data_IF_225753217133
#
_entry.id   IF_225753217133
#
_cell.length_a   1.000
_cell.length_b   1.000
_cell.length_c   1.000
_cell.angle_alpha   90.00
_cell.angle_beta   90.00
_cell.angle_gamma   90.00
#
_symmetry.space_group_name_H-M   'P 1'
#
loop_
_entity.id
_entity.type
_entity.pdbx_description
1 polymer ?
#
# COMPACT_ATOMS: atom_id res chain seq x y z
N UNK A 1 49.34 -21.33 17.89
CA UNK A 1 47.87 -20.51 17.96
C UNK A 1 47.58 -19.58 17.39
N UNK A 2 48.32 -18.65 16.60
CA UNK A 2 47.64 -17.55 16.11
C UNK A 2 46.71 -17.31 14.81
N UNK A 3 46.87 -18.35 14.18
CA UNK A 3 46.16 -18.86 12.57
C UNK A 3 44.90 -19.43 12.60
N UNK A 4 44.44 -19.80 13.64
CA UNK A 4 43.34 -20.40 13.96
C UNK A 4 42.53 -19.28 14.33
N UNK A 5 42.61 -17.89 15.17
CA UNK A 5 41.58 -17.26 15.61
C UNK A 5 41.84 -15.99 14.12
N UNK A 6 42.32 -16.21 13.06
CA UNK A 6 42.32 -15.41 11.67
C UNK A 6 41.02 -15.89 11.02
N UNK A 7 41.03 -17.87 11.34
CA UNK A 7 40.09 -17.81 10.43
C UNK A 7 38.65 -17.89 10.94
N UNK A 8 38.38 -17.70 12.34
CA UNK A 8 37.47 -17.51 13.13
C UNK A 8 36.59 -16.35 12.88
N UNK A 9 37.89 -15.12 12.68
CA UNK A 9 37.08 -13.77 12.41
C UNK A 9 36.74 -13.76 11.07
N UNK A 10 37.49 -14.19 9.96
CA UNK A 10 37.29 -13.74 8.83
C UNK A 10 35.81 -14.87 8.63
N UNK A 11 35.58 -15.77 8.69
CA UNK A 11 34.23 -16.75 9.15
C UNK A 11 33.02 -16.10 9.71
N UNK A 12 33.16 -15.43 10.51
CA UNK A 12 32.09 -14.34 11.42
C UNK A 12 31.83 -13.21 10.63
N UNK A 13 32.90 -12.64 9.92
CA UNK A 13 32.69 -10.95 8.99
C UNK A 13 32.42 -11.82 7.49
N UNK A 14 32.47 -12.72 7.25
CA UNK A 14 31.06 -13.25 6.11
C UNK A 14 30.08 -13.70 6.62
N UNK A 15 29.96 -14.31 7.26
CA UNK A 15 28.27 -14.21 8.20
C UNK A 15 27.65 -13.26 8.28
N UNK A 16 28.17 -12.41 9.04
CA UNK A 16 27.90 -11.05 8.54
C UNK A 16 27.89 -10.05 7.37
N UNK A 17 28.72 -10.07 6.60
CA UNK A 17 28.59 -9.66 5.27
C UNK A 17 27.51 -9.19 4.51
N UNK A 18 26.84 -8.07 4.75
CA UNK A 18 25.81 -7.97 3.31
C UNK A 18 24.85 -8.56 4.20
N UNK A 19 23.80 -7.31 5.33
CA UNK A 19 22.53 -7.48 5.89
C UNK A 19 22.24 -6.62 4.97
N UNK A 20 22.17 -6.44 3.40
CA UNK A 20 21.36 -6.45 2.37
C UNK A 20 20.11 -5.08 3.26
N UNK A 21 20.08 -3.61 3.16
CA UNK A 21 19.02 -2.93 3.79
C UNK A 21 17.98 -3.10 2.69
N UNK A 22 17.68 -4.01 2.49
CA UNK A 22 15.87 -4.52 2.02
C UNK A 22 15.16 -3.37 2.67
N UNK A 23 15.05 -1.96 1.81
CA UNK A 23 14.04 -0.73 1.86
C UNK A 23 12.63 -1.29 1.33
N UNK A 24 11.27 -1.00 2.27
CA UNK A 24 10.63 -1.66 1.42
C UNK A 24 9.83 -0.10 1.59
N UNK A 25 9.37 0.73 0.71
CA UNK A 25 9.18 1.93 0.63
C UNK A 25 8.53 2.43 -0.62
N UNK A 26 6.91 3.17 -0.45
CA UNK A 26 6.27 3.69 -1.87
C UNK A 26 7.16 5.13 -1.61
N UNK A 27 7.74 5.54 -3.23
CA UNK A 27 8.30 6.63 -3.46
C UNK A 27 7.26 7.79 -4.03
N UNK A 28 6.37 6.81 -4.48
CA UNK A 28 5.04 7.99 -5.26
C UNK A 28 3.52 7.25 -5.31
N UNK A 29 3.09 7.71 -4.64
CA UNK A 29 1.59 7.67 -5.08
C UNK A 29 0.52 8.57 -5.30
N UNK A 30 -0.14 8.57 -6.23
CA UNK A 30 -1.13 8.97 -6.55
C UNK A 30 -2.82 8.07 -6.47
N UNK A 31 -4.13 9.35 -6.00
CA UNK A 31 -5.11 8.44 -5.77
C UNK A 31 -6.09 9.65 -6.87
N UNK A 32 -6.83 8.92 -7.67
CA UNK A 32 -7.87 9.70 -8.69
C UNK A 32 -9.56 9.08 -8.23
N UNK A 33 -10.28 9.99 -8.16
CA UNK A 33 -11.76 9.69 -8.01
C UNK A 33 -12.59 10.39 -8.72
N UNK A 34 -13.19 9.26 -9.27
CA UNK A 34 -14.15 9.92 -10.37
C UNK A 34 -16.10 9.71 -10.31
N UNK A 35 -16.20 10.57 -9.22
CA UNK A 35 -17.78 10.05 -9.15
C UNK A 35 -19.01 10.23 -10.37
N UNK A 36 -19.47 9.12 -11.14
CA UNK A 36 -19.85 8.83 -12.54
C UNK A 36 -21.25 9.40 -11.83
N UNK A 37 -21.94 9.39 -10.97
CA UNK A 37 -23.02 9.72 -10.42
C UNK A 37 -23.62 9.55 -8.86
N UNK A 38 -24.80 9.96 -8.45
CA UNK A 38 -24.67 10.05 -7.52
C UNK A 38 -24.99 8.75 -6.72
N UNK A 39 -24.62 7.92 -7.58
CA UNK A 39 -24.39 5.89 -6.65
C UNK A 39 -23.46 4.77 -7.40
N UNK A 40 -22.76 6.36 -7.81
CA UNK A 40 -21.46 5.11 -8.43
C UNK A 40 -20.31 6.22 -8.25
N UNK A 41 -19.24 5.73 -8.13
CA UNK A 41 -17.94 5.99 -8.16
C UNK A 41 -16.66 5.22 -8.84
N UNK A 42 -16.27 5.50 -9.45
CA UNK A 42 -14.47 4.80 -10.07
C UNK A 42 -12.98 5.37 -9.24
N UNK A 43 -12.61 4.80 -8.86
CA UNK A 43 -11.27 4.70 -7.93
C UNK A 43 -10.59 4.26 -8.67
N UNK A 44 -8.98 4.89 -8.63
CA UNK A 44 -8.26 4.56 -9.01
C UNK A 44 -6.80 4.98 -8.28
N UNK A 45 -6.00 3.84 -7.60
CA UNK A 45 -4.72 4.49 -7.20
C UNK A 45 -3.31 3.26 -7.91
N UNK A 46 -2.50 4.27 -7.96
CA UNK A 46 -0.94 4.02 -8.35
C UNK A 46 -0.28 4.12 -6.91
N UNK A 47 0.86 3.48 -7.31
CA UNK A 47 1.83 3.37 -5.86
C UNK A 47 3.05 2.81 -6.91
N UNK A 48 3.77 4.01 -6.64
CA UNK A 48 5.75 3.27 -7.16
C UNK A 48 6.61 3.19 -6.12
N UNK A 49 7.58 2.46 -5.94
CA UNK A 49 8.18 1.31 -5.16
C UNK A 49 9.95 1.79 -5.52
N UNK A 50 10.70 2.31 -4.72
CA UNK A 50 12.03 2.41 -4.82
C UNK A 50 12.84 0.87 -5.12
N UNK A 51 11.98 0.01 -5.64
CA UNK A 51 13.33 -1.28 -6.35
C UNK A 51 11.66 -2.44 -6.35
N UNK A 52 12.04 -3.62 -7.15
CA UNK A 52 11.26 -4.65 -7.15
C UNK A 52 10.96 -5.16 -5.49
N UNK A 53 9.72 -5.08 -5.46
CA UNK A 53 9.20 -5.66 -4.08
C UNK A 53 8.87 -7.30 -4.36
N UNK A 54 8.41 -8.17 -3.03
CA UNK A 54 8.14 -9.33 -3.38
C UNK A 54 7.27 -9.72 -3.05
N UNK A 55 6.09 -8.56 -2.89
CA UNK A 55 4.49 -9.04 -2.95
C UNK A 55 4.44 -7.07 -2.67
N UNK A 56 3.17 -6.67 -3.41
CA UNK A 56 2.66 -5.39 -3.05
C UNK A 56 1.23 -5.35 -3.09
N UNK A 57 0.61 -4.78 -2.07
CA UNK A 57 -1.13 -4.98 -1.48
C UNK A 57 -1.12 -3.52 -2.00
N UNK A 58 -2.25 -3.00 -2.55
CA UNK A 58 -2.84 -1.64 -2.85
C UNK A 58 -4.40 -2.34 -1.79
N UNK A 59 -4.83 -1.69 -1.45
CA UNK A 59 -6.32 -1.62 -0.48
C UNK A 59 -6.82 -0.78 -0.28
N UNK A 60 -8.06 -0.33 -1.34
CA UNK A 60 -8.62 0.74 -1.66
C UNK A 60 -9.76 0.59 -0.16
N UNK A 61 -10.27 1.80 0.42
CA UNK A 61 -11.43 1.94 1.94
C UNK A 61 -12.35 2.97 1.44
N UNK A 62 -13.71 2.73 0.85
CA UNK A 62 -14.71 3.79 0.86
C UNK A 62 -14.84 4.37 2.20
N UNK A 63 -14.87 5.47 2.64
CA UNK A 63 -15.07 6.14 3.58
C UNK A 63 -16.18 7.07 3.19
N UNK A 64 -17.24 7.49 4.71
CA UNK A 64 -18.31 8.14 4.52
C UNK A 64 -17.93 9.41 5.54
N UNK A 65 -18.50 11.08 5.17
CA UNK A 65 -18.21 11.87 6.14
C UNK A 65 -19.79 11.52 7.13
N UNK A 66 -19.45 11.30 8.32
CA UNK A 66 -20.43 11.54 9.72
C UNK A 66 -20.62 12.41 10.60
N UNK A 67 -20.87 13.10 11.10
CA UNK A 67 -20.94 14.02 12.55
C UNK A 67 -19.51 14.91 12.44
N UNK A 68 -19.13 15.81 11.42
CA UNK A 68 -17.60 15.81 11.55
C UNK A 68 -16.34 15.21 11.18
N UNK A 69 -16.92 13.46 11.34
CA UNK A 69 -15.54 12.68 11.18
C UNK A 69 -16.18 12.20 9.93
N UNK A 70 -14.32 11.35 9.79
CA UNK A 70 -14.52 10.15 8.59
C UNK A 70 -14.81 9.08 8.50
N UNK A 71 -15.37 7.66 8.89
CA UNK A 71 -15.76 6.97 9.11
C UNK A 71 -15.70 5.52 7.77
N UNK A 72 -15.44 4.58 8.15
CA UNK A 72 -15.72 3.49 6.94
C UNK A 72 -17.13 3.25 6.52
N UNK A 73 -17.40 3.64 5.17
CA UNK A 73 -18.99 3.81 4.56
C UNK A 73 -19.67 2.45 5.48
N UNK A 74 -20.94 2.81 5.81
CA UNK A 74 -21.77 1.95 6.04
C UNK A 74 -23.51 2.05 5.03
N UNK A 75 -23.95 0.93 4.69
CA UNK A 75 -25.03 0.60 4.06
C UNK A 75 -24.64 0.35 2.80
N UNK A 76 -23.50 0.27 2.21
CA UNK A 76 -23.15 0.25 0.89
C UNK A 76 -22.22 -1.50 0.67
N UNK A 77 -22.53 -2.23 -0.33
CA UNK A 77 -22.28 -3.42 -0.64
C UNK A 77 -21.02 -3.62 -0.72
N UNK A 78 -19.98 -2.73 -1.35
CA UNK A 78 -18.53 -3.24 -1.66
C UNK A 78 -17.87 -1.44 -0.76
N UNK A 79 -17.12 -2.03 0.63
CA UNK A 79 -16.65 -1.21 1.56
C UNK A 79 -14.78 -0.81 1.07
N UNK A 80 -14.67 -1.88 0.70
CA UNK A 80 -13.53 -2.31 0.45
C UNK A 80 -12.91 -3.37 -0.91
N UNK A 81 -11.97 -2.75 -1.27
CA UNK A 81 -11.22 -4.04 -2.62
C UNK A 81 -9.84 -3.76 -2.30
N UNK A 82 -9.07 -4.84 -3.03
CA UNK A 82 -7.70 -4.89 -2.58
C UNK A 82 -7.09 -6.03 -4.22
N UNK A 83 -6.10 -5.24 -4.32
CA UNK A 83 -5.31 -6.31 -5.55
C UNK A 83 -3.21 -6.06 -4.94
N UNK A 84 -3.36 -7.85 -5.45
CA UNK A 84 -1.71 -8.00 -4.71
C UNK A 84 -1.02 -8.58 -6.07
N UNK A 85 0.21 -7.54 -6.13
CA UNK A 85 0.81 -7.63 -7.51
C UNK A 85 2.04 -8.42 -6.83
N UNK A 86 3.49 -9.26 -7.63
CA UNK A 86 4.31 -10.17 -7.22
C UNK A 86 5.44 -9.47 -7.82
N UNK A 87 6.78 -9.21 -7.64
CA UNK A 87 7.98 -9.08 -8.10
C UNK A 87 7.53 -7.67 -9.29
N UNK A 88 7.48 -6.40 -8.73
CA UNK A 88 6.78 -5.49 -9.18
C UNK A 88 7.71 -4.10 -8.39
N UNK A 89 7.52 -2.88 -9.17
CA UNK A 89 8.17 -2.35 -9.14
C UNK A 89 6.96 -0.50 -8.82
N UNK A 90 5.56 -1.00 -9.62
CA UNK A 90 5.04 -0.05 -9.63
C UNK A 90 3.18 -1.10 -9.27
N UNK A 91 2.23 -0.35 -9.11
CA UNK A 91 1.03 -0.88 -8.91
C UNK A 91 0.39 -0.12 -9.16
N UNK A 92 -0.87 -0.63 -10.16
CA UNK A 92 -2.01 0.63 -10.77
C UNK A 92 -3.24 -0.36 -10.35
N UNK A 93 -4.18 -0.17 -9.61
CA UNK A 93 -5.56 -0.54 -8.43
C UNK A 93 -6.44 0.37 -9.49
N UNK A 94 -7.81 -0.23 -10.34
CA UNK A 94 -9.13 0.77 -10.05
C UNK A 94 -10.38 -0.29 -9.75
N UNK A 95 -11.14 0.26 -9.07
CA UNK A 95 -12.47 -0.22 -8.55
C UNK A 95 -13.17 0.68 -8.49
N UNK A 96 -14.74 0.19 -8.88
CA UNK A 96 -15.91 0.66 -8.95
C UNK A 96 -16.58 0.63 -7.35
N UNK A 97 -17.23 1.67 -7.43
CA UNK A 97 -17.92 1.70 -5.98
C UNK A 97 -19.49 2.04 -6.21
N UNK A 98 -20.47 1.39 -5.22
CA UNK A 98 -22.16 1.60 -5.41
C UNK A 98 -22.03 2.56 -4.36
N UNK A 99 -22.34 3.89 -4.39
CA UNK A 99 -22.66 4.58 -3.24
C UNK A 99 -24.26 5.21 -3.23
N UNK A 100 -25.03 5.77 -1.78
CA UNK A 100 -25.77 6.00 -1.72
C UNK A 100 -25.81 7.59 -1.75
N UNK A 101 -26.61 7.99 -2.22
CA UNK A 101 -27.01 8.97 -2.58
C UNK A 101 -27.36 9.95 -1.60
N UNK A 102 -26.61 11.61 -1.67
CA UNK A 102 -26.51 12.57 -0.95
C UNK A 102 -25.12 12.49 -0.11
N UNK A 103 -25.03 11.27 0.38
CA UNK A 103 -23.29 11.14 0.98
C UNK A 103 -22.29 11.64 0.14
N UNK A 104 -21.58 12.12 1.27
CA UNK A 104 -20.02 12.60 0.70
C UNK A 104 -19.09 11.58 1.03
N UNK A 105 -18.20 11.13 0.29
CA UNK A 105 -17.24 9.94 0.13
C UNK A 105 -15.92 10.97 0.23
N UNK A 106 -15.09 9.54 0.58
CA UNK A 106 -13.67 9.79 0.45
C UNK A 106 -13.06 8.36 0.38
N UNK A 107 -11.93 8.53 -0.36
CA UNK A 107 -11.18 7.11 -0.26
C UNK A 107 -9.79 6.68 0.29
N UNK A 108 -9.90 6.14 1.79
CA UNK A 108 -8.24 5.75 2.15
C UNK A 108 -7.54 4.79 1.85
N UNK A 109 -6.28 4.65 0.89
CA UNK A 109 -5.43 3.75 0.32
C UNK A 109 -4.33 3.04 1.11
N UNK A 110 -4.06 2.30 1.30
CA UNK A 110 -3.02 1.76 2.07
C UNK A 110 -2.51 0.71 0.85
N UNK A 111 -1.24 1.07 0.79
CA UNK A 111 -0.15 0.44 -0.04
C UNK A 111 0.92 -0.24 1.14
N UNK A 112 1.17 -1.59 0.77
CA UNK A 112 1.54 -2.52 1.75
C UNK A 112 2.34 -3.23 0.75
N UNK A 113 3.86 -2.82 0.91
CA UNK A 113 5.14 -3.51 0.38
C UNK A 113 5.83 -4.19 1.12
N UNK A 114 6.13 -5.44 0.58
CA UNK A 114 7.24 -6.48 1.07
C UNK A 114 8.88 -6.36 0.29
N UNK A 115 9.74 -7.04 1.56
CA UNK A 115 10.70 -7.02 0.68
C UNK A 115 11.64 -8.13 1.79
N UNK A 116 11.90 -9.40 1.32
CA UNK A 116 12.43 -10.20 2.35
C UNK A 116 11.75 -10.33 3.51
N UNK A 117 12.12 -10.22 4.66
CA UNK A 117 11.58 -10.58 5.72
C UNK A 117 10.69 -8.87 6.64
N UNK A 118 11.13 -8.02 5.61
CA UNK A 118 10.74 -6.32 6.28
C UNK A 118 9.08 -6.60 5.18
N UNK A 119 8.30 -5.91 5.86
CA UNK A 119 7.05 -5.46 5.60
C UNK A 119 6.59 -3.91 5.93
N UNK A 120 6.15 -3.15 5.03
CA UNK A 120 6.04 -1.84 5.61
C UNK A 120 4.82 -1.25 4.99
N UNK A 121 3.85 -0.62 5.45
CA UNK A 121 2.46 0.17 5.08
C UNK A 121 2.65 1.95 4.86
N UNK A 122 1.88 2.09 3.91
CA UNK A 122 1.94 3.64 3.72
C UNK A 122 0.49 3.69 3.56
N UNK A 123 -0.08 4.79 4.49
CA UNK A 123 -1.60 5.38 4.07
C UNK A 123 -1.42 6.54 3.43
N UNK A 124 -2.71 6.77 2.70
CA UNK A 124 -2.92 7.92 1.69
C UNK A 124 -4.42 8.27 1.49
N UNK A 125 -5.23 9.71 1.53
CA UNK A 125 -6.30 9.59 1.54
C UNK A 125 -6.36 10.56 0.45
N UNK A 126 -8.46 10.61 -0.40
CA UNK A 126 -8.09 11.25 -1.60
C UNK A 126 -8.39 12.66 -0.77
N UNK A 127 -9.35 13.91 -1.68
CA UNK A 127 -9.61 14.38 -1.83
C UNK A 127 -11.70 14.23 -1.28
N UNK A 128 -12.43 14.94 -0.78
CA UNK A 128 -13.65 14.46 -1.09
C UNK A 128 -14.82 14.47 -2.15
N UNK A 129 -15.28 13.60 -2.63
CA UNK A 129 -16.13 13.68 -3.98
C UNK A 129 -17.67 13.11 -3.64
#
# INVERSE_FOLDING_TARGET
MKRKFVLIVLALVLAFGAVSVVNAKVIAASINTNRTSNTSATVSASGDFDGIKDSCTCKITLQEKYNGSWRKATGVTKKTASLTEKNTISLLFSTKFTLIKGKVYRVKVTFTDKKGTRSTSSTYYSGSF
#
